data_IF_996667122284
#
_entry.id   IF_996667122284
#
_cell.length_a   1.000
_cell.length_b   1.000
_cell.length_c   1.000
_cell.angle_alpha   90.00
_cell.angle_beta   90.00
_cell.angle_gamma   90.00
#
_symmetry.space_group_name_H-M   'P 1'
#
loop_
_entity.id
_entity.type
_entity.pdbx_description
1 polymer ?
#
# COMPACT_ATOMS: atom_id res chain seq x y z
N UNK A 1 -9.72 -0.57 6.92
CA UNK A 1 -9.82 0.88 7.83
C UNK A 1 -10.19 1.63 6.84
N UNK A 2 -11.83 1.89 6.64
CA UNK A 2 -11.98 2.79 5.45
C UNK A 2 -12.44 4.16 5.64
N UNK A 3 -12.66 4.97 4.77
CA UNK A 3 -13.55 6.44 4.66
C UNK A 3 -14.74 6.34 5.43
N UNK A 4 -15.34 7.22 5.41
CA UNK A 4 -16.91 7.41 6.59
C UNK A 4 -17.88 6.43 6.29
N UNK A 5 -17.14 6.43 4.56
CA UNK A 5 -18.61 5.88 3.28
C UNK A 5 -18.37 4.49 4.30
N UNK A 6 -17.52 3.32 4.65
CA UNK A 6 -17.44 2.10 4.70
C UNK A 6 -16.58 1.55 3.36
N UNK A 7 -16.68 2.28 2.70
CA UNK A 7 -16.55 1.54 0.81
C UNK A 7 -15.03 1.73 0.68
N UNK A 8 -14.45 3.04 0.85
CA UNK A 8 -12.55 3.27 0.11
C UNK A 8 -11.82 3.02 1.17
N UNK A 9 -10.82 2.30 1.09
CA UNK A 9 -9.88 1.88 2.16
C UNK A 9 -9.19 2.71 2.28
N UNK A 10 -8.65 3.18 3.10
CA UNK A 10 -7.34 4.16 4.04
C UNK A 10 -6.35 3.64 3.69
N UNK A 11 -4.95 4.05 2.34
CA UNK A 11 -3.82 3.78 2.12
C UNK A 11 -2.78 4.51 2.79
N UNK A 12 -3.46 5.83 3.12
CA UNK A 12 -2.44 6.80 3.71
C UNK A 12 -3.13 7.65 4.59
N UNK A 13 -2.77 8.12 6.33
CA UNK A 13 -2.90 9.35 6.66
C UNK A 13 -2.19 10.23 7.03
N UNK A 14 -2.28 11.71 6.96
CA UNK A 14 -1.72 12.69 6.89
C UNK A 14 -2.08 13.25 8.10
N UNK A 15 -1.25 14.44 8.96
CA UNK A 15 -2.18 14.47 10.48
C UNK A 15 -0.71 16.26 10.15
N UNK A 16 -1.87 16.81 10.81
CA UNK A 16 -1.52 18.24 10.78
C UNK A 16 -1.93 18.93 12.22
N UNK A 17 -1.37 19.60 12.95
CA UNK A 17 -1.80 20.78 13.78
C UNK A 17 -1.53 22.34 13.17
N UNK A 18 -2.99 22.99 13.16
CA UNK A 18 -2.92 24.17 13.41
C UNK A 18 -2.48 25.11 14.63
N UNK A 19 -1.14 25.03 14.97
CA UNK A 19 -1.15 26.29 15.88
C UNK A 19 -0.91 27.40 15.63
N UNK A 20 -2.00 28.25 16.13
CA UNK A 20 -1.72 30.01 15.61
C UNK A 20 -0.93 30.82 16.05
N UNK A 21 0.04 30.25 16.84
CA UNK A 21 1.01 30.64 17.02
C UNK A 21 2.51 30.46 16.04
N UNK A 22 2.60 29.50 15.75
CA UNK A 22 3.73 29.05 14.82
C UNK A 22 3.60 28.69 13.34
N UNK A 23 1.65 28.58 13.07
CA UNK A 23 1.16 28.82 11.88
C UNK A 23 1.47 29.89 10.97
N UNK A 24 2.09 30.45 10.22
CA UNK A 24 1.87 31.70 9.47
C UNK A 24 1.06 31.38 7.90
N UNK A 25 0.32 32.32 7.61
CA UNK A 25 -0.64 32.05 6.52
C UNK A 25 -0.14 31.37 5.26
N UNK A 26 0.99 31.31 5.15
CA UNK A 26 2.43 30.51 3.99
C UNK A 26 2.07 29.03 4.34
N UNK A 27 1.93 28.90 5.95
CA UNK A 27 1.89 27.21 5.86
C UNK A 27 0.48 26.40 5.35
N UNK A 28 -0.53 27.61 5.69
CA UNK A 28 -1.80 27.02 5.76
C UNK A 28 -1.91 26.91 4.21
N UNK A 29 -1.45 27.84 3.17
CA UNK A 29 -1.70 27.96 1.82
C UNK A 29 -0.48 26.52 0.84
N UNK A 30 0.54 26.22 1.74
CA UNK A 30 1.58 25.42 0.77
C UNK A 30 0.48 24.45 1.11
N UNK A 31 -0.21 24.03 2.70
CA UNK A 31 -0.61 22.36 2.67
C UNK A 31 -2.22 22.23 1.76
N UNK A 32 -3.00 23.67 1.54
CA UNK A 32 -3.95 23.32 0.82
C UNK A 32 -3.36 23.46 -0.99
N UNK A 33 -2.47 24.22 -1.19
CA UNK A 33 -1.72 23.51 -2.60
C UNK A 33 -1.35 22.30 -2.65
N UNK A 34 -1.23 21.62 -1.32
CA UNK A 34 -0.18 20.23 -1.52
C UNK A 34 -1.54 19.05 -1.64
N UNK A 35 -2.43 19.41 -0.78
CA UNK A 35 -3.99 18.55 -1.09
C UNK A 35 -4.64 18.79 -2.08
N UNK A 36 -5.05 19.92 -2.76
CA UNK A 36 -5.57 19.93 -4.10
C UNK A 36 -4.29 19.30 -4.89
N UNK A 37 -3.53 19.52 -5.06
CA UNK A 37 -2.52 18.77 -6.20
C UNK A 37 -2.56 17.20 -6.01
N UNK A 38 -2.26 16.61 -5.03
CA UNK A 38 -3.22 15.16 -4.54
C UNK A 38 -4.59 14.86 -4.83
N UNK A 39 -5.88 15.62 -5.08
CA UNK A 39 -6.71 15.71 -5.80
C UNK A 39 -6.74 15.54 -7.15
N UNK A 40 -5.78 16.99 -7.28
CA UNK A 40 -5.44 16.80 -9.24
C UNK A 40 -4.66 15.61 -9.68
N UNK A 41 -4.32 14.78 -9.08
CA UNK A 41 -3.49 13.68 -9.28
C UNK A 41 -4.47 12.19 -9.11
N UNK A 42 -5.39 12.55 -8.94
CA UNK A 42 -6.64 11.12 -8.82
C UNK A 42 -6.18 10.82 -7.61
N UNK A 43 -6.18 11.09 -6.49
CA UNK A 43 -6.06 10.87 -4.87
C UNK A 43 -7.53 11.15 -4.51
N UNK A 44 -8.15 10.38 -3.68
CA UNK A 44 -9.09 11.00 -2.67
C UNK A 44 -9.06 11.33 -1.60
N UNK A 45 -9.44 12.03 -0.89
CA UNK A 45 -9.09 12.71 0.40
C UNK A 45 -10.30 12.67 1.25
N UNK A 46 -10.22 12.43 2.22
CA UNK A 46 -11.28 12.39 3.49
C UNK A 46 -10.40 13.47 4.65
N UNK A 47 -11.03 14.48 5.11
CA UNK A 47 -10.52 15.27 6.26
C UNK A 47 -11.33 14.91 7.42
N UNK A 48 -10.74 14.37 8.73
CA UNK A 48 -11.56 14.86 9.91
C UNK A 48 -10.92 15.85 10.81
N UNK A 49 -11.72 16.32 11.70
CA UNK A 49 -11.75 17.67 12.06
C UNK A 49 -10.84 17.12 13.70
N UNK A 50 -10.18 18.34 13.96
CA UNK A 50 -9.17 18.14 15.17
C UNK A 50 -9.73 17.72 16.46
N UNK A 51 -11.38 17.97 16.52
CA UNK A 51 -11.85 17.61 17.78
C UNK A 51 -12.37 15.97 17.66
N UNK A 52 -12.20 15.24 16.64
CA UNK A 52 -12.62 13.95 16.82
C UNK A 52 -10.41 13.14 17.36
N UNK A 53 -10.00 14.44 17.29
CA UNK A 53 -8.30 13.91 17.86
C UNK A 53 -8.79 13.70 19.69
N UNK A 54 -7.96 12.76 20.31
CA UNK A 54 -7.62 12.56 21.44
C UNK A 54 -7.38 14.33 21.80
N UNK A 55 -6.10 14.69 21.90
CA UNK A 55 -5.78 16.21 22.43
C UNK A 55 -6.41 17.01 21.83
N UNK A 56 -7.56 16.94 20.96
CA UNK A 56 -8.34 18.23 20.50
C UNK A 56 -7.71 19.24 19.25
N UNK A 57 -6.37 18.92 18.68
CA UNK A 57 -5.65 19.49 17.88
C UNK A 57 -4.89 19.11 16.58
N UNK A 58 -5.13 17.85 17.16
CA UNK A 58 -4.58 17.03 15.31
C UNK A 58 -5.65 16.61 14.01
N UNK A 59 -5.70 17.50 13.29
CA UNK A 59 -6.40 17.22 11.91
C UNK A 59 -5.54 15.46 11.94
N UNK A 60 -6.90 14.81 10.71
CA UNK A 60 -6.35 13.91 10.20
C UNK A 60 -6.82 13.20 8.74
N UNK A 61 -5.80 13.52 7.38
CA UNK A 61 -6.43 13.90 6.17
C UNK A 61 -6.24 12.27 6.04
N UNK A 62 -7.42 11.57 5.76
CA UNK A 62 -6.83 10.21 5.12
C UNK A 62 -7.25 9.94 3.78
N UNK A 63 -6.38 9.59 3.23
CA UNK A 63 -6.02 9.52 1.61
C UNK A 63 -6.16 7.82 0.80
N UNK A 64 -7.12 7.64 0.03
CA UNK A 64 -7.22 6.47 -0.92
C UNK A 64 -6.85 6.78 -2.27
N UNK A 65 -6.04 5.60 -2.90
CA UNK A 65 -5.52 5.33 -4.11
C UNK A 65 -6.83 5.01 -5.04
N UNK A 66 -7.39 5.42 -6.00
CA UNK A 66 -7.90 4.60 -6.64
C UNK A 66 -7.43 3.25 -7.92
N UNK A 67 -8.28 2.63 -7.96
CA UNK A 67 -7.54 1.73 -9.08
C UNK A 67 -6.72 2.16 -9.97
N UNK A 68 -7.69 2.45 -10.50
CA UNK A 68 -7.08 3.53 -11.77
C UNK A 68 -5.68 4.25 -11.75
N UNK A 69 -5.42 5.12 -10.24
CA UNK A 69 -4.09 5.69 -10.46
C UNK A 69 -2.80 4.09 -10.02
N UNK A 70 -3.79 3.22 -8.81
CA UNK A 70 -2.74 2.27 -8.37
C UNK A 70 -1.83 1.47 -9.62
N UNK A 71 -2.66 1.15 -10.72
CA UNK A 71 -2.38 0.60 -11.75
C UNK A 71 -1.40 1.17 -13.29
N UNK A 72 -1.70 2.42 -13.20
CA UNK A 72 -1.06 3.53 -13.84
C UNK A 72 0.63 3.42 -13.06
N UNK A 73 0.84 4.08 -11.44
CA UNK A 73 2.08 4.01 -11.31
C UNK A 73 2.66 2.51 -10.96
N UNK A 74 1.67 1.46 -11.10
CA UNK A 74 2.25 0.11 -11.09
C UNK A 74 3.04 0.15 -11.61
N UNK A 75 2.81 0.23 -13.43
CA UNK A 75 3.03 -0.18 -14.63
C UNK A 75 4.41 0.83 -14.48
N UNK A 76 4.43 2.14 -14.44
CA UNK A 76 5.59 2.90 -14.32
C UNK A 76 6.67 2.77 -13.20
N UNK A 77 6.25 2.23 -12.49
CA UNK A 77 7.14 1.74 -11.49
C UNK A 77 8.11 0.20 -11.64
N UNK A 78 7.14 -0.16 -12.65
CA UNK A 78 7.89 -1.57 -12.89
C UNK A 78 7.50 -2.65 -12.07
N UNK A 79 6.62 -2.32 -11.03
CA UNK A 79 6.07 -3.43 -10.06
C UNK A 79 5.87 -4.98 -10.50
N UNK A 80 7.12 -6.08 -9.54
CA UNK A 80 6.64 -7.55 -10.02
C UNK A 80 5.20 -7.49 -9.76
N UNK A 81 4.27 -8.12 -10.49
CA UNK A 81 3.47 -8.63 -9.68
C UNK A 81 3.16 -10.34 -10.17
N UNK A 82 2.52 -11.00 -9.53
CA UNK A 82 2.50 -12.14 -9.93
C UNK A 82 1.72 -13.27 -10.82
N UNK A 83 2.12 -13.54 -11.63
CA UNK A 83 1.45 -14.39 -12.48
C UNK A 83 1.03 -15.84 -12.45
N UNK A 84 1.56 -16.73 -11.96
CA UNK A 84 1.42 -17.94 -11.46
C UNK A 84 1.77 -18.37 -10.40
N UNK A 85 1.45 -19.47 -9.27
CA UNK A 85 2.06 -19.87 -8.69
C UNK A 85 3.14 -20.71 -8.86
N UNK A 86 4.26 -21.03 -7.90
CA UNK A 86 5.57 -21.46 -9.15
C UNK A 86 5.38 -23.19 -8.42
N UNK A 87 5.27 -24.11 -9.65
CA UNK A 87 4.98 -25.10 -9.54
C UNK A 87 5.88 -26.00 -9.90
N UNK A 88 7.28 -25.46 -9.97
CA UNK A 88 8.47 -25.95 -9.73
C UNK A 88 8.70 -26.20 -8.57
N UNK A 89 9.06 -27.98 -8.23
CA UNK A 89 9.50 -28.06 -7.18
C UNK A 89 10.91 -28.28 -6.95
N UNK A 90 10.96 -27.78 -5.54
CA UNK A 90 12.27 -27.21 -4.84
C UNK A 90 13.07 -28.41 -5.01
N UNK A 91 14.34 -28.12 -5.53
CA UNK A 91 15.22 -29.40 -6.01
C UNK A 91 15.04 -29.98 -4.64
N UNK A 92 14.94 -30.79 -4.39
CA UNK A 92 15.11 -32.33 -3.47
C UNK A 92 16.88 -32.37 -3.09
N UNK A 93 17.31 -31.86 -2.74
CA UNK A 93 18.56 -32.38 -2.15
C UNK A 93 19.75 -31.64 -2.57
N UNK A 94 20.02 -30.75 -2.58
CA UNK A 94 21.89 -30.62 -2.35
C UNK A 94 22.56 -31.34 -1.57
N UNK A 95 23.41 -32.46 -1.88
CA UNK A 95 24.34 -33.13 -0.61
C UNK A 95 24.65 -32.65 0.59
N UNK A 96 24.72 -31.36 0.78
CA UNK A 96 25.36 -30.38 1.86
C UNK A 96 24.07 -30.16 2.81
N UNK A 97 22.68 -30.19 2.29
CA UNK A 97 21.18 -30.14 3.17
C UNK A 97 21.57 -30.74 4.47
N UNK A 98 21.62 -31.92 4.26
CA UNK A 98 22.43 -33.14 5.46
C UNK A 98 22.82 -32.30 6.06
N UNK A 99 23.74 -31.46 6.57
CA UNK A 99 24.69 -30.38 6.92
C UNK A 99 24.02 -29.49 7.73
N UNK A 100 22.44 -28.80 6.86
CA UNK A 100 21.95 -27.87 7.45
C UNK A 100 20.84 -28.74 8.23
N UNK A 101 20.55 -29.54 7.98
CA UNK A 101 19.07 -30.11 8.48
C UNK A 101 19.00 -30.13 10.44
N UNK A 102 20.02 -30.44 11.23
CA UNK A 102 19.66 -29.71 13.09
C UNK A 102 19.02 -28.86 12.55
N UNK A 103 19.54 -27.33 12.06
CA UNK A 103 19.07 -26.12 11.92
C UNK A 103 17.99 -25.81 11.27
N UNK A 104 17.31 -26.60 10.27
CA UNK A 104 16.23 -26.50 9.76
C UNK A 104 14.87 -26.20 10.93
N UNK A 105 14.19 -25.19 11.03
CA UNK A 105 13.10 -25.10 11.40
C UNK A 105 11.78 -25.39 10.99
N UNK A 106 10.89 -26.11 12.09
CA UNK A 106 9.94 -27.08 11.91
C UNK A 106 8.73 -26.20 11.00
N UNK A 107 8.55 -27.39 9.67
CA UNK A 107 7.53 -26.80 9.19
C UNK A 107 6.44 -26.14 9.74
N UNK A 108 5.69 -25.82 10.76
CA UNK A 108 4.87 -25.69 11.80
C UNK A 108 5.51 -24.10 11.85
N UNK A 109 6.59 -23.80 12.03
CA UNK A 109 6.73 -22.26 12.69
C UNK A 109 7.52 -21.50 11.48
N UNK A 110 7.58 -22.10 9.99
CA UNK A 110 7.95 -21.65 8.97
C UNK A 110 6.14 -21.38 8.24
N UNK A 111 5.80 -20.16 8.49
CA UNK A 111 4.63 -20.33 7.29
C UNK A 111 5.24 -20.02 5.49
N UNK A 112 5.45 -21.59 5.30
CA UNK A 112 5.60 -21.13 4.03
C UNK A 112 4.48 -20.50 3.09
N UNK A 113 5.01 -19.33 2.69
CA UNK A 113 4.17 -18.47 1.59
C UNK A 113 4.45 -19.13 0.49
N UNK A 114 3.52 -19.34 -0.39
CA UNK A 114 3.85 -19.90 -1.82
C UNK A 114 4.29 -19.12 -2.97
N UNK A 115 5.77 -19.51 -3.46
CA UNK A 115 6.46 -18.51 -4.48
C UNK A 115 5.92 -18.31 -5.42
N UNK A 116 5.81 -17.31 -6.12
CA UNK A 116 5.35 -16.94 -7.57
C UNK A 116 5.71 -16.61 -8.60
N UNK A 117 5.72 -16.98 -9.85
CA UNK A 117 6.63 -16.74 -11.15
C UNK A 117 5.80 -14.95 -11.27
N UNK A 118 6.69 -13.61 -11.45
CA UNK A 118 6.43 -12.69 -11.26
C UNK A 118 6.75 -11.95 -12.75
N UNK A 119 6.27 -10.94 -13.29
CA UNK A 119 6.65 -10.40 -14.09
C UNK A 119 6.34 -8.67 -13.87
N UNK A 120 6.87 -7.53 -14.65
CA UNK A 120 6.76 -6.16 -14.22
C UNK A 120 5.10 -6.05 -14.61
N UNK A 121 4.71 -5.36 -13.94
CA UNK A 121 2.79 -5.08 -14.42
C UNK A 121 2.30 -4.25 -15.63
N UNK A 122 2.02 -4.97 -15.86
CA UNK A 122 1.45 -4.32 -17.64
C UNK A 122 -0.14 -4.08 -17.23
N UNK A 123 -0.56 -2.56 -17.82
CA UNK A 123 -1.74 -1.98 -17.61
C UNK A 123 -3.02 -2.83 -18.85
N UNK A 124 -1.86 -2.96 -19.62
CA UNK A 124 -2.84 -3.52 -20.95
C UNK A 124 -2.65 -4.97 -20.95
N UNK A 125 -2.51 -6.30 -20.26
CA UNK A 125 -2.19 -7.52 -19.82
C UNK A 125 -2.48 -7.71 -18.56
N UNK A 126 -3.51 -6.99 -17.77
CA UNK A 126 -4.01 -7.23 -16.29
C UNK A 126 -4.31 -8.75 -16.06
N UNK A 127 -5.29 -9.38 -17.48
CA UNK A 127 -5.68 -10.53 -17.27
C UNK A 127 -4.32 -11.83 -16.77
N UNK A 128 -3.54 -10.98 -16.61
CA UNK A 128 -2.22 -12.18 -16.58
C UNK A 128 -1.76 -12.16 -15.03
N UNK A 129 -2.14 -11.50 -14.86
CA UNK A 129 -2.25 -11.21 -12.78
C UNK A 129 -2.52 -11.63 -12.04
N UNK A 130 -2.35 -11.84 -10.75
CA UNK A 130 -3.30 -12.96 -9.60
C UNK A 130 -3.55 -11.71 -8.67
N UNK A 131 -4.22 -11.27 -9.31
CA UNK A 131 -5.63 -9.81 -8.67
C UNK A 131 -6.52 -10.48 -8.20
N UNK A 132 -6.35 -10.76 -6.56
CA UNK A 132 -7.66 -11.14 -5.85
C UNK A 132 -8.53 -10.12 -5.24
N UNK A 133 -8.20 -8.86 -5.42
CA UNK A 133 -8.90 -7.33 -4.82
C UNK A 133 -8.36 -5.77 -5.36
N UNK A 134 -9.34 -6.18 -6.67
CA UNK A 134 -9.27 -4.94 -7.54
C UNK A 134 -10.04 -3.90 -6.40
N UNK A 135 -10.84 -3.95 -5.81
CA UNK A 135 -11.92 -3.37 -5.14
C UNK A 135 -11.17 -2.75 -4.07
N UNK A 136 -10.01 -2.11 -3.68
CA UNK A 136 -8.99 -1.36 -2.55
C UNK A 136 -10.02 0.30 -2.42
#
# INVERSE_FOLDING_TARGET
VFFRDGIRRVDFVLTYVDDPKMDGEKKVDRRRMFENNLVKKGLELETEDKKESENGKTYFVKIHAPWEILITYAEVLNIKMPIKENDIPCPVENPLDCISWPFRLPEIVMHPEPDYFTAPFSKERQELYLIDDENT
#
